data_IF_616558944932
#
_entry.id   IF_616558944932
#
_cell.length_a   1.000
_cell.length_b   1.000
_cell.length_c   1.000
_cell.angle_alpha   90.00
_cell.angle_beta   90.00
_cell.angle_gamma   90.00
#
_symmetry.space_group_name_H-M   'P 1'
#
loop_
_entity.id
_entity.type
_entity.pdbx_description
1 polymer ?
#
# COMPACT_ATOMS: atom_id res chain seq x y z
N UNK A 1 -7.28 15.85 -37.86
CA UNK A 1 -7.62 15.79 -36.52
C UNK A 1 -8.12 14.45 -36.92
N UNK A 2 -7.33 13.21 -35.98
CA UNK A 2 -7.35 12.16 -36.08
C UNK A 2 -8.86 11.65 -34.97
N UNK A 3 -9.90 11.42 -36.85
CA UNK A 3 -10.60 10.99 -36.13
C UNK A 3 -10.84 9.57 -34.82
N UNK A 4 -10.72 9.83 -33.54
CA UNK A 4 -10.52 9.05 -32.80
C UNK A 4 -12.31 7.98 -32.85
N UNK A 5 -12.09 6.97 -33.70
CA UNK A 5 -13.22 6.21 -33.88
C UNK A 5 -13.54 5.77 -32.52
N UNK A 6 -14.33 5.56 -31.93
CA UNK A 6 -14.93 5.67 -30.82
C UNK A 6 -15.52 3.73 -31.13
N UNK A 7 -14.65 3.16 -30.73
CA UNK A 7 -15.13 2.05 -31.08
C UNK A 7 -16.17 1.75 -29.93
N UNK A 8 -17.46 2.05 -30.63
CA UNK A 8 -18.81 1.34 -29.90
C UNK A 8 -18.71 0.30 -29.29
N UNK A 9 -18.47 -0.28 -28.54
CA UNK A 9 -18.52 -1.66 -27.66
C UNK A 9 -19.97 -1.94 -27.49
N UNK A 10 -19.74 -2.82 -27.78
CA UNK A 10 -21.31 -3.86 -27.84
C UNK A 10 -21.80 -3.44 -26.35
N UNK A 11 -23.32 -3.53 -26.58
CA UNK A 11 -24.15 -3.06 -24.83
C UNK A 11 -23.51 -4.39 -24.15
N UNK A 12 -23.16 -5.46 -24.61
CA UNK A 12 -23.29 -6.65 -23.93
C UNK A 12 -21.66 -6.17 -23.35
N UNK A 13 -20.78 -5.84 -24.02
CA UNK A 13 -18.94 -5.91 -23.64
C UNK A 13 -18.97 -4.69 -22.38
N UNK A 14 -19.71 -3.57 -22.58
CA UNK A 14 -19.62 -2.60 -21.69
C UNK A 14 -19.96 -3.27 -20.43
N UNK A 15 -21.27 -4.24 -20.16
CA UNK A 15 -22.04 -4.97 -19.09
C UNK A 15 -20.74 -5.34 -18.60
N UNK A 16 -20.16 -6.48 -19.30
CA UNK A 16 -18.71 -7.08 -19.13
C UNK A 16 -17.61 -6.66 -18.20
N UNK A 17 -17.68 -5.57 -19.04
CA UNK A 17 -16.45 -4.13 -18.38
C UNK A 17 -17.17 -3.88 -17.15
N UNK A 18 -18.28 -3.11 -16.90
CA UNK A 18 -18.68 -2.58 -15.53
C UNK A 18 -18.68 -3.86 -14.39
N UNK A 19 -18.96 -5.32 -14.69
CA UNK A 19 -18.92 -6.37 -13.58
C UNK A 19 -17.90 -6.51 -13.41
N UNK A 20 -16.52 -6.53 -14.21
CA UNK A 20 -15.22 -6.84 -13.89
C UNK A 20 -14.48 -5.62 -12.84
N UNK A 21 -14.84 -4.34 -13.28
CA UNK A 21 -14.54 -3.27 -12.63
C UNK A 21 -15.23 -3.11 -11.42
N UNK A 22 -16.09 -3.26 -11.33
CA UNK A 22 -17.14 -3.63 -9.87
C UNK A 22 -16.18 -4.58 -8.71
N UNK A 23 -15.84 -6.41 -9.22
CA UNK A 23 -15.26 -6.76 -8.69
C UNK A 23 -13.56 -6.22 -8.17
N UNK A 24 -12.64 -5.81 -8.97
CA UNK A 24 -11.94 -5.00 -9.00
C UNK A 24 -11.90 -3.95 -7.84
N UNK A 25 -12.68 -3.18 -7.80
CA UNK A 25 -13.24 -2.09 -7.04
C UNK A 25 -13.21 -2.14 -5.29
N UNK A 26 -14.16 -3.43 -5.74
CA UNK A 26 -14.17 -4.15 -4.12
C UNK A 26 -12.92 -4.72 -3.25
N UNK A 27 -12.23 -5.15 -3.79
CA UNK A 27 -11.04 -5.62 -3.73
C UNK A 27 -10.27 -4.82 -3.15
N UNK A 28 -10.09 -3.66 -3.88
CA UNK A 28 -9.36 -2.36 -3.51
C UNK A 28 -9.87 -1.50 -2.29
N UNK A 29 -11.02 -1.44 -2.22
CA UNK A 29 -11.96 -0.78 -1.33
C UNK A 29 -11.35 -1.84 0.08
N UNK A 30 -11.70 -3.14 0.18
CA UNK A 30 -11.69 -4.03 1.60
C UNK A 30 -9.90 -3.60 2.01
N UNK A 31 -9.03 -3.64 1.15
CA UNK A 31 -7.91 -3.67 1.56
C UNK A 31 -7.33 -1.95 2.03
N UNK A 32 -8.10 -0.83 1.32
CA UNK A 32 -7.92 0.24 1.57
C UNK A 32 -8.26 0.56 3.22
N UNK A 33 -10.22 -0.78 3.63
CA UNK A 33 -10.38 -0.67 4.46
C UNK A 33 -9.54 -1.20 5.94
N UNK A 34 -8.81 -2.05 5.13
CA UNK A 34 -7.80 -2.60 6.16
C UNK A 34 -6.41 -2.19 6.37
N UNK A 35 -5.53 -1.91 5.99
CA UNK A 35 -4.90 -0.26 5.88
C UNK A 35 -5.26 0.79 6.58
N UNK A 36 -6.06 1.29 6.72
CA UNK A 36 -6.66 1.73 7.71
C UNK A 36 -7.11 1.42 9.20
N UNK A 37 -7.75 0.35 9.21
CA UNK A 37 -7.85 0.03 10.26
C UNK A 37 -6.51 -0.61 10.84
N UNK A 38 -5.65 -1.03 10.26
CA UNK A 38 -4.55 -1.20 11.32
C UNK A 38 -3.51 0.21 11.50
N UNK A 39 -3.15 1.12 10.20
CA UNK A 39 -2.68 2.63 10.93
C UNK A 39 -3.79 3.45 12.16
N UNK A 40 -4.82 2.97 12.45
CA UNK A 40 -5.67 3.07 13.28
C UNK A 40 -5.14 2.68 14.62
N UNK A 41 -5.44 1.26 14.47
CA UNK A 41 -4.48 0.71 16.03
C UNK A 41 -3.28 0.92 16.01
N UNK A 42 -2.23 0.86 15.12
CA UNK A 42 -0.86 1.37 15.67
C UNK A 42 -1.49 2.62 16.26
N UNK A 43 -1.87 3.61 16.12
CA UNK A 43 -2.11 5.10 16.80
C UNK A 43 -2.43 5.14 18.50
N UNK A 44 -3.44 4.34 18.42
CA UNK A 44 -4.28 3.74 19.42
C UNK A 44 -3.11 3.07 20.83
N UNK A 45 -2.12 2.52 20.19
CA UNK A 45 -1.02 1.93 20.87
C UNK A 45 0.33 2.58 20.99
N UNK A 46 0.01 3.77 20.67
CA UNK A 46 0.98 5.20 20.51
C UNK A 46 0.66 5.94 22.00
N UNK A 47 -1.10 5.99 21.43
CA UNK A 47 -1.89 7.06 22.82
C UNK A 47 -1.61 6.43 23.82
N UNK A 48 -2.05 5.31 23.80
CA UNK A 48 -1.87 3.82 25.30
C UNK A 48 -0.63 4.37 26.09
N UNK A 49 0.67 4.11 25.06
CA UNK A 49 2.13 4.44 25.39
C UNK A 49 2.32 5.91 26.29
N UNK A 50 1.87 7.02 25.59
CA UNK A 50 1.65 8.18 26.04
C UNK A 50 0.77 8.55 27.34
N UNK A 51 -0.42 8.20 27.25
CA UNK A 51 -1.10 8.11 28.46
C UNK A 51 -0.77 7.52 29.44
N UNK A 52 0.29 6.55 29.56
CA UNK A 52 1.06 5.66 30.56
C UNK A 52 0.51 4.77 31.50
N UNK A 53 -0.43 4.09 30.18
CA UNK A 53 -1.51 2.70 30.46
C UNK A 53 -0.28 1.31 31.42
N UNK A 54 -0.37 0.91 31.99
CA UNK A 54 0.28 -0.26 32.79
C UNK A 54 0.44 -1.45 31.93
N UNK A 55 1.27 -1.59 31.24
CA UNK A 55 1.70 -2.89 30.06
C UNK A 55 2.14 -2.72 28.65
N UNK A 56 2.10 -1.04 28.35
CA UNK A 56 2.54 -0.50 27.48
C UNK A 56 3.69 0.36 27.38
N UNK A 57 5.16 -0.32 27.79
CA UNK A 57 6.21 -0.27 27.73
C UNK A 57 6.37 0.43 25.99
N UNK A 58 7.56 0.92 25.95
CA UNK A 58 8.30 1.84 24.18
C UNK A 58 8.59 0.09 23.92
N UNK A 59 9.26 -0.83 24.76
CA UNK A 59 9.71 -1.82 24.28
C UNK A 59 8.83 -2.88 23.54
N UNK A 60 7.80 -3.10 23.72
CA UNK A 60 6.43 -3.55 23.20
C UNK A 60 5.82 -2.82 22.26
N UNK A 61 5.93 -1.39 22.02
CA UNK A 61 5.09 -0.29 21.30
C UNK A 61 6.19 -0.55 19.86
N UNK A 62 7.37 -0.08 20.34
CA UNK A 62 7.86 0.15 19.06
C UNK A 62 8.01 -0.77 18.15
N UNK A 63 8.78 -2.22 18.55
CA UNK A 63 8.58 -3.27 17.56
C UNK A 63 6.92 -4.10 16.93
N UNK A 64 6.41 -3.46 17.51
CA UNK A 64 4.75 -3.52 16.84
C UNK A 64 4.58 -2.67 15.80
N UNK A 65 5.27 -1.48 16.13
CA UNK A 65 4.75 -0.38 15.26
C UNK A 65 5.59 -0.63 13.75
N UNK A 66 6.59 -0.81 14.21
CA UNK A 66 7.45 -1.71 12.92
C UNK A 66 7.01 -2.57 12.15
N UNK A 67 6.34 -3.44 13.19
CA UNK A 67 5.54 -4.46 12.07
C UNK A 67 4.43 -4.39 11.41
N UNK A 68 3.60 -3.51 12.09
CA UNK A 68 2.34 -2.61 11.01
C UNK A 68 3.00 -2.26 9.96
N UNK A 69 3.99 -1.07 10.13
CA UNK A 69 4.81 -0.32 9.21
C UNK A 69 4.87 -1.24 8.32
N UNK A 70 5.75 -2.39 7.93
CA UNK A 70 6.24 -3.04 7.26
C UNK A 70 5.21 -3.65 6.27
N UNK A 71 4.22 -4.50 7.21
CA UNK A 71 2.95 -5.01 6.68
C UNK A 71 2.28 -4.13 5.50
N UNK A 72 2.25 -2.98 6.42
CA UNK A 72 1.66 -1.66 5.38
C UNK A 72 2.10 -1.40 4.31
N UNK A 73 4.29 -1.29 4.05
CA UNK A 73 4.17 -1.20 2.64
C UNK A 73 4.12 -1.85 2.08
N UNK A 74 4.42 -3.78 2.65
CA UNK A 74 3.84 -4.49 1.54
C UNK A 74 2.67 -4.39 1.34
N UNK A 75 1.65 -4.29 1.67
CA UNK A 75 0.22 -4.59 1.43
C UNK A 75 -0.35 -3.19 0.17
N UNK A 76 0.40 -2.14 0.55
CA UNK A 76 0.33 -0.84 -0.54
C UNK A 76 1.01 -1.54 -2.03
N UNK A 77 2.22 -1.87 -1.48
CA UNK A 77 3.04 -2.53 -2.83
C UNK A 77 2.02 -3.56 -3.63
N UNK A 78 1.54 -4.99 -3.08
CA UNK A 78 0.97 -5.76 -3.25
C UNK A 78 -0.33 -5.09 -4.16
N UNK A 79 -0.90 -4.37 -3.33
CA UNK A 79 -2.45 -3.85 -3.87
C UNK A 79 -2.28 -2.95 -5.05
N UNK A 80 -2.09 -1.77 -5.09
CA UNK A 80 -1.87 -0.43 -5.71
C UNK A 80 -1.43 -1.03 -6.66
N UNK A 81 -0.18 -1.47 -7.07
CA UNK A 81 0.28 -2.84 -8.23
C UNK A 81 0.11 -3.32 -8.69
N UNK A 82 -1.16 -3.57 -8.81
CA UNK A 82 -2.17 -4.45 -9.47
C UNK A 82 -1.25 -5.70 -10.16
N UNK A 83 -0.45 -6.81 -9.06
CA UNK A 83 -0.08 -7.53 -9.40
C UNK A 83 -0.54 -9.09 -9.89
N UNK A 84 -1.78 -8.89 -9.94
CA UNK A 84 -3.05 -10.23 -10.15
C UNK A 84 -2.25 -10.43 -12.06
N UNK A 85 -1.95 -9.17 -12.73
CA UNK A 85 -2.19 -9.87 -13.93
C UNK A 85 -1.07 -10.62 -14.50
N UNK A 86 -0.73 -11.05 -15.24
CA UNK A 86 0.20 -12.50 -15.84
C UNK A 86 1.12 -11.74 -17.14
N UNK A 87 2.80 -10.88 -16.26
CA UNK A 87 3.02 -11.08 -17.44
C UNK A 87 4.14 -9.52 -17.13
N UNK A 88 4.37 -8.82 -15.70
CA UNK A 88 4.89 -7.85 -15.34
C UNK A 88 5.97 -7.78 -14.89
N UNK A 89 6.71 -8.73 -14.84
CA UNK A 89 8.44 -9.02 -14.30
C UNK A 89 9.04 -7.72 -14.36
N UNK A 90 9.29 -6.34 -15.51
CA UNK A 90 9.62 -5.30 -15.40
C UNK A 90 8.95 -4.02 -14.57
N UNK A 91 7.57 -4.14 -14.13
CA UNK A 91 7.62 -2.80 -12.85
C UNK A 91 7.76 -4.05 -11.60
N UNK A 92 7.33 -4.96 -11.47
CA UNK A 92 7.97 -5.79 -10.29
C UNK A 92 9.60 -5.40 -9.73
N UNK A 93 10.12 -5.53 -10.79
CA UNK A 93 11.67 -4.82 -10.74
C UNK A 93 11.80 -3.16 -10.34
N UNK A 94 11.31 -2.61 -10.87
CA UNK A 94 11.39 -1.38 -10.81
C UNK A 94 10.57 -0.59 -9.40
N UNK A 95 9.86 -1.53 -9.10
CA UNK A 95 9.40 -1.08 -7.61
C UNK A 95 9.66 -2.07 -6.49
N UNK A 96 10.71 -2.89 -6.56
CA UNK A 96 11.67 -3.54 -5.21
C UNK A 96 12.97 -2.64 -5.61
N UNK A 97 13.29 -2.17 -6.58
CA UNK A 97 14.30 -1.30 -6.91
C UNK A 97 13.89 0.30 -6.08
N UNK A 98 12.88 0.38 -6.24
CA UNK A 98 12.36 1.67 -6.08
C UNK A 98 12.29 2.08 -3.92
N UNK A 99 11.87 0.68 -3.98
CA UNK A 99 11.59 0.26 -1.89
C UNK A 99 13.41 0.27 -1.46
N UNK A 100 13.71 0.22 -2.11
CA UNK A 100 15.56 -0.31 -1.82
C UNK A 100 15.98 1.10 -1.75
N UNK A 101 15.78 1.93 -2.35
CA UNK A 101 16.38 3.57 -3.05
C UNK A 101 15.22 4.59 -1.65
N UNK A 102 14.54 3.85 -1.87
CA UNK A 102 13.09 5.10 -0.60
C UNK A 102 13.61 4.44 1.06
N UNK A 103 14.19 3.13 1.10
CA UNK A 103 14.59 2.85 1.91
C UNK A 103 16.12 3.26 2.23
N UNK A 104 17.46 3.54 1.33
CA UNK A 104 18.60 3.51 1.46
C UNK A 104 18.71 5.37 1.43
N UNK A 105 18.20 5.89 0.60
CA UNK A 105 18.35 7.89 0.42
C UNK A 105 18.25 8.19 1.81
N UNK A 106 16.94 8.14 2.61
CA UNK A 106 16.82 8.63 3.81
C UNK A 106 18.05 8.31 5.02
N UNK A 107 18.17 6.83 4.91
CA UNK A 107 18.85 6.11 5.56
C UNK A 107 20.23 6.85 5.73
N UNK A 108 20.93 6.92 4.49
CA UNK A 108 21.68 7.59 4.13
C UNK A 108 22.05 9.26 4.66
N UNK A 109 21.35 9.79 4.25
CA UNK A 109 20.96 11.70 4.74
C UNK A 109 20.96 11.54 6.24
N UNK A 110 20.25 10.71 6.79
CA UNK A 110 20.38 10.72 8.20
C UNK A 110 21.31 10.28 9.12
N UNK A 111 22.44 9.30 7.91
CA UNK A 111 23.73 8.72 8.88
C UNK A 111 24.83 9.37 8.48
N UNK A 112 24.67 9.99 7.38
CA UNK A 112 26.04 10.82 6.85
C UNK A 112 26.03 12.26 7.03
N UNK A 113 24.97 12.97 7.02
CA UNK A 113 24.68 14.43 6.99
C UNK A 113 24.06 15.11 8.38
N UNK A 114 23.87 14.10 8.84
CA UNK A 114 23.37 14.58 10.39
C UNK A 114 24.23 14.66 11.30
N UNK A 115 25.65 14.08 10.90
CA UNK A 115 27.14 13.95 11.89
C UNK A 115 27.68 15.25 11.30
#
# INVERSE_FOLDING_TARGET
>A
MSEVEMYKRTPLEQDLFIRRSKETMRGQVMMFSLMIFMTLVSFTFVVAHLQGVEGFTKYLVIPLLFLFAAVQVALQLFYFMHMKEKGHGVPQMFMFTGAVFAFLIPLTFVTIVWW
#
